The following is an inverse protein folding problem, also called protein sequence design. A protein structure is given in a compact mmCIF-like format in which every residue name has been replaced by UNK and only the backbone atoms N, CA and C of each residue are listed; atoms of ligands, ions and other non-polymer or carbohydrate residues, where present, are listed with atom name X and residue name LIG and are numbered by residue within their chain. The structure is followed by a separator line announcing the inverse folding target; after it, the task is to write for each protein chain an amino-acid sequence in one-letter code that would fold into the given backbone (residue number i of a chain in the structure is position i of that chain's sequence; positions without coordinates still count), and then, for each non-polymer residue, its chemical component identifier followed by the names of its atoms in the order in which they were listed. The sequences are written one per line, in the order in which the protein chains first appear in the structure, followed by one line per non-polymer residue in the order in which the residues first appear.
data_IF_145067327949
#
_entry.id   IF_145067327949
#
_cell.length_a   1.000
_cell.length_b   1.000
_cell.length_c   1.000
_cell.angle_alpha   90.00
_cell.angle_beta   90.00
_cell.angle_gamma   90.00
#
_symmetry.space_group_name_H-M   'P 1'
#
loop_
_entity.id
_entity.type
_entity.pdbx_description
1 polymer ?
#
# COMPACT_ATOMS: atom_id res chain seq x y z
N UNK A 1 -8.36 -14.26 39.28
CA UNK A 1 -8.75 -13.18 39.09
C UNK A 1 -8.00 -12.43 37.23
N UNK A 2 -8.57 -11.89 36.34
CA UNK A 2 -8.29 -11.67 35.28
C UNK A 2 -7.79 -10.25 35.54
N UNK A 3 -6.18 -10.05 34.73
CA UNK A 3 -6.45 -8.39 33.84
C UNK A 3 -5.35 -9.19 32.61
N UNK A 4 -5.88 -9.51 31.27
CA UNK A 4 -5.29 -9.50 30.02
C UNK A 4 -5.12 -7.92 29.74
N UNK A 5 -3.80 -7.22 29.51
CA UNK A 5 -3.72 -6.11 28.66
C UNK A 5 -2.24 -5.73 28.49
N UNK A 6 -1.74 -5.32 27.30
CA UNK A 6 -1.62 -4.44 26.62
C UNK A 6 -0.71 -5.56 25.27
N UNK A 7 -1.47 -5.97 24.16
CA UNK A 7 -0.91 -6.51 22.73
C UNK A 7 -0.91 -4.78 22.21
N UNK A 8 0.55 -4.66 22.18
CA UNK A 8 1.13 -3.57 21.45
C UNK A 8 0.76 -3.73 19.41
N UNK A 9 -0.59 -2.53 19.14
CA UNK A 9 -0.61 -2.72 17.73
C UNK A 9 0.70 -2.81 17.12
N UNK A 10 1.31 -3.25 16.71
CA UNK A 10 2.60 -3.27 15.65
C UNK A 10 1.90 -3.76 14.39
N UNK A 11 1.30 -2.51 13.87
CA UNK A 11 0.71 -2.35 12.57
C UNK A 11 1.94 -2.76 11.69
N UNK A 12 2.61 -4.06 11.68
CA UNK A 12 3.94 -4.14 10.60
C UNK A 12 2.93 -3.95 8.86
N UNK A 13 3.50 -3.16 8.62
CA UNK A 13 3.25 -2.26 7.18
C UNK A 13 4.19 -2.98 6.28
N UNK A 14 3.49 -3.95 5.79
CA UNK A 14 4.78 -4.70 4.78
C UNK A 14 4.02 -3.77 3.43
N UNK A 15 4.67 -2.95 3.28
CA UNK A 15 4.50 -2.63 1.76
C UNK A 15 5.26 -4.04 1.02
N UNK A 16 4.09 -4.81 -0.08
CA UNK A 16 4.98 -6.19 -0.41
C UNK A 16 6.01 -5.20 -2.02
N UNK A 17 6.73 -5.40 -1.81
CA UNK A 17 7.23 -4.93 -2.92
C UNK A 17 7.88 -5.98 -3.91
N UNK A 18 7.25 -7.48 -3.71
CA UNK A 18 7.84 -8.45 -4.71
C UNK A 18 7.20 -9.76 -4.59
N UNK A 19 5.50 -9.76 -4.54
CA UNK A 19 4.68 -10.80 -4.88
C UNK A 19 4.84 -10.77 -6.83
N UNK A 20 6.05 -11.09 -6.72
CA UNK A 20 6.64 -11.47 -8.28
C UNK A 20 6.94 -12.73 -9.02
N UNK A 21 5.71 -13.52 -8.39
CA UNK A 21 5.24 -15.05 -8.68
C UNK A 21 5.02 -14.84 -10.29
N UNK A 22 5.42 -15.21 -11.13
CA UNK A 22 5.27 -15.42 -12.45
C UNK A 22 4.17 -16.44 -12.91
N UNK A 23 3.41 -16.89 -11.36
CA UNK A 23 1.95 -17.45 -11.47
C UNK A 23 1.58 -17.92 -10.46
N UNK A 24 0.09 -17.26 -9.22
CA UNK A 24 0.21 -17.80 -8.36
C UNK A 24 -0.32 -19.42 -8.10
N UNK A 25 0.08 -20.32 -7.48
CA UNK A 25 -0.27 -21.61 -7.43
C UNK A 25 -1.39 -21.84 -6.59
N UNK A 26 -2.59 -21.79 -6.67
CA UNK A 26 -3.86 -21.96 -6.33
C UNK A 26 -4.27 -23.46 -5.55
N UNK A 27 -4.43 -24.00 -4.28
CA UNK A 27 -4.53 -24.73 -3.97
C UNK A 27 -6.18 -24.68 -3.23
N UNK A 28 -6.99 -26.06 -3.91
CA UNK A 28 -8.37 -25.65 -3.45
C UNK A 28 -8.17 -26.79 -2.02
N UNK A 29 -9.28 -25.71 -1.00
CA UNK A 29 -9.01 -26.05 0.16
C UNK A 29 -10.72 -27.00 0.52
N UNK A 30 -11.43 -27.33 -0.50
CA UNK A 30 -12.46 -27.74 -0.42
C UNK A 30 -13.12 -29.00 0.26
N UNK A 31 -11.86 -29.97 0.68
CA UNK A 31 -11.89 -31.22 1.48
C UNK A 31 -10.64 -31.17 2.58
N UNK A 32 -10.27 -29.69 2.94
CA UNK A 32 -9.29 -29.62 4.04
C UNK A 32 -10.09 -28.40 5.25
N UNK A 33 -11.48 -29.16 5.91
CA UNK A 33 -11.94 -28.58 6.21
C UNK A 33 -11.06 -27.63 7.69
N UNK A 34 -10.00 -27.86 8.06
CA UNK A 34 -9.07 -26.97 8.77
C UNK A 34 -8.43 -25.74 8.11
N UNK A 35 -8.03 -26.07 7.00
CA UNK A 35 -7.58 -25.05 6.24
C UNK A 35 -8.98 -23.64 5.48
N UNK A 36 -10.09 -24.59 5.39
CA UNK A 36 -11.45 -23.88 4.76
C UNK A 36 -11.71 -22.78 6.59
N UNK A 37 -11.61 -23.25 7.47
CA UNK A 37 -12.04 -22.83 8.45
C UNK A 37 -11.27 -21.79 8.87
N UNK A 38 -9.80 -21.60 8.99
CA UNK A 38 -9.07 -20.35 8.78
C UNK A 38 -8.61 -19.29 7.82
N UNK A 39 -9.38 -19.94 6.53
CA UNK A 39 -9.59 -18.82 5.59
C UNK A 39 -10.64 -17.94 5.45
N UNK A 40 -11.59 -18.74 6.34
CA UNK A 40 -13.19 -17.78 7.06
C UNK A 40 -12.59 -17.43 7.66
N UNK A 41 -11.95 -17.54 8.86
CA UNK A 41 -11.48 -16.52 9.87
C UNK A 41 -10.68 -15.40 9.36
N UNK A 42 -9.64 -15.52 8.43
CA UNK A 42 -9.02 -14.72 7.83
C UNK A 42 -10.12 -13.23 7.23
N UNK A 43 -11.07 -13.90 6.43
CA UNK A 43 -11.62 -13.49 5.53
C UNK A 43 -12.68 -12.70 6.74
N UNK A 44 -12.84 -13.00 7.61
CA UNK A 44 -14.41 -12.36 8.57
C UNK A 44 -13.28 -11.42 9.24
N UNK A 45 -12.26 -11.63 9.62
CA UNK A 45 -12.17 -10.64 10.57
C UNK A 45 -10.79 -9.55 9.49
N UNK A 46 -10.62 -9.92 8.24
CA UNK A 46 -10.09 -9.04 7.30
C UNK A 46 -8.69 -8.39 8.06
N UNK A 47 -8.04 -9.25 8.76
CA UNK A 47 -6.56 -9.18 9.42
C UNK A 47 -5.65 -10.35 8.93
N UNK A 48 -4.70 -10.12 8.87
CA UNK A 48 -3.80 -10.93 8.08
C UNK A 48 -2.85 -11.86 9.51
N UNK A 49 -2.95 -12.93 8.77
CA UNK A 49 -2.80 -14.13 9.86
C UNK A 49 -1.62 -14.75 9.94
N UNK A 50 0.01 -14.60 10.30
CA UNK A 50 0.99 -15.46 10.43
C UNK A 50 1.05 -16.77 10.71
N UNK A 51 1.27 -17.76 9.89
CA UNK A 51 1.47 -19.27 10.18
C UNK A 51 2.58 -19.30 10.33
N UNK A 52 2.67 -19.90 12.02
CA UNK A 52 4.28 -19.99 12.61
C UNK A 52 4.29 -21.76 12.72
N UNK A 53 5.35 -22.23 12.66
CA UNK A 53 5.49 -24.04 13.01
C UNK A 53 7.09 -23.53 13.45
N UNK A 54 6.97 -24.59 14.76
CA UNK A 54 8.28 -24.70 15.74
C UNK A 54 9.22 -23.26 16.16
N UNK A 55 8.50 -22.70 15.78
CA UNK A 55 9.32 -20.68 15.67
C UNK A 55 9.80 -20.11 14.45
N UNK A 56 8.89 -21.03 13.27
CA UNK A 56 9.68 -20.35 11.93
C UNK A 56 8.47 -19.66 11.43
N UNK A 57 8.50 -18.57 10.48
CA UNK A 57 7.35 -18.04 10.13
C UNK A 57 7.23 -18.56 8.70
N UNK A 58 6.16 -19.67 8.28
CA UNK A 58 5.95 -20.34 7.40
C UNK A 58 4.80 -19.93 5.72
N UNK A 59 3.96 -19.59 6.11
CA UNK A 59 3.12 -18.76 5.43
C UNK A 59 2.42 -17.15 6.07
N UNK A 60 2.49 -16.06 5.18
CA UNK A 60 1.54 -15.25 5.69
C UNK A 60 -0.12 -15.76 4.70
N UNK A 61 -1.58 -15.80 5.26
CA UNK A 61 -2.26 -15.96 4.93
C UNK A 61 -3.30 -14.57 4.96
N UNK A 62 -3.75 -13.71 3.90
CA UNK A 62 -4.21 -12.42 3.60
C UNK A 62 -5.16 -12.73 3.51
N UNK A 63 -6.47 -11.62 3.53
CA UNK A 63 -7.80 -11.40 2.81
C UNK A 63 -7.66 -11.48 1.65
N UNK A 64 -8.26 -12.03 0.73
CA UNK A 64 -8.48 -11.58 -0.70
C UNK A 64 -9.48 -10.51 -0.78
N UNK A 65 -9.09 -9.19 -1.02
CA UNK A 65 -10.82 -8.59 -1.67
C UNK A 65 -10.74 -8.73 -3.05
N UNK A 66 -11.98 -8.92 -3.28
CA UNK A 66 -12.07 -8.94 -4.59
C UNK A 66 -12.44 -7.51 -5.15
N UNK A 67 -10.64 -7.22 -5.92
CA UNK A 67 -10.37 -6.25 -6.53
C UNK A 67 -12.25 -5.63 -7.21
N UNK A 68 -12.12 -4.42 -6.46
CA UNK A 68 -13.50 -3.74 -7.31
C UNK A 68 -12.76 -3.36 -8.37
N UNK A 69 -13.50 -4.00 -9.82
CA UNK A 69 -12.88 -4.46 -10.96
C UNK A 69 -12.23 -2.90 -11.24
N UNK A 70 -11.11 -3.12 -11.69
CA UNK A 70 -10.08 -2.16 -11.62
C UNK A 70 -10.65 -0.62 -11.79
N UNK A 71 -10.96 -0.06 -10.86
CA UNK A 71 -12.07 1.29 -10.59
C UNK A 71 -12.24 1.50 -11.73
N UNK A 72 -13.05 1.95 -12.28
CA UNK A 72 -13.55 2.02 -13.99
C UNK A 72 -12.51 3.35 -14.21
N UNK A 73 -11.60 3.34 -14.76
CA UNK A 73 -10.81 4.46 -15.20
C UNK A 73 -11.30 5.37 -15.59
N UNK A 74 -11.85 6.39 -15.15
CA UNK A 74 -12.94 7.17 -14.93
C UNK A 74 -12.62 7.85 -16.83
N UNK A 75 -13.29 7.84 -17.51
CA UNK A 75 -13.47 8.12 -19.42
C UNK A 75 -12.69 9.57 -19.20
N UNK A 76 -11.53 10.01 -19.69
CA UNK A 76 -11.11 11.25 -19.84
C UNK A 76 -11.89 11.90 -20.30
N UNK A 77 -12.43 13.28 -19.90
CA UNK A 77 -13.24 14.21 -20.08
C UNK A 77 -12.10 15.14 -20.91
N UNK A 78 -13.20 16.01 -21.92
CA UNK A 78 -12.96 16.86 -22.63
C UNK A 78 -12.21 17.76 -22.08
N UNK A 79 -12.88 18.05 -20.48
CA UNK A 79 -12.06 19.19 -19.72
C UNK A 79 -10.71 18.99 -19.16
N UNK A 80 -10.47 17.12 -18.67
CA UNK A 80 -9.56 17.05 -18.52
C UNK A 80 -8.35 17.08 -19.34
N UNK A 81 -8.62 17.03 -20.54
CA UNK A 81 -7.51 17.23 -21.96
C UNK A 81 -7.38 18.95 -22.07
N UNK A 82 -8.36 19.69 -21.68
CA UNK A 82 -8.18 20.85 -22.03
C UNK A 82 -7.12 21.85 -21.01
N UNK A 83 -6.83 21.21 -19.69
CA UNK A 83 -6.46 21.35 -18.20
C UNK A 83 -4.84 21.10 -18.74
N UNK A 84 -4.95 19.86 -19.06
CA UNK A 84 -3.90 19.26 -19.53
C UNK A 84 -2.99 19.63 -20.73
N UNK A 85 -3.59 20.66 -21.43
CA UNK A 85 -2.92 21.29 -22.94
C UNK A 85 -2.93 22.59 -22.31
N UNK A 86 -3.79 23.29 -20.96
CA UNK A 86 -3.55 24.87 -20.38
C UNK A 86 -2.05 24.55 -19.82
N UNK A 87 -1.67 23.52 -19.04
CA UNK A 87 -0.76 23.68 -18.51
C UNK A 87 0.62 23.35 -19.52
N UNK A 88 0.09 22.97 -20.98
CA UNK A 88 1.27 22.19 -21.49
C UNK A 88 2.20 23.28 -22.14
N UNK A 89 3.20 23.78 -21.79
CA UNK A 89 4.06 24.66 -22.10
C UNK A 89 3.81 25.90 -20.93
N UNK A 90 3.67 26.13 -20.06
CA UNK A 90 3.49 26.60 -18.87
C UNK A 90 4.89 27.33 -18.14
N UNK A 91 5.49 26.22 -18.60
CA UNK A 91 7.00 26.08 -17.95
C UNK A 91 8.07 26.71 -19.02
N UNK A 92 8.08 27.25 -20.14
CA UNK A 92 8.75 27.64 -21.11
C UNK A 92 9.66 29.29 -20.72
N UNK A 93 8.77 29.84 -19.74
CA UNK A 93 9.21 31.30 -19.53
C UNK A 93 9.20 31.29 -17.72
N UNK A 94 9.89 30.14 -17.78
CA UNK A 94 10.17 29.88 -16.51
C UNK A 94 12.10 29.98 -16.67
N UNK A 95 12.36 31.62 -15.73
CA UNK A 95 14.11 31.57 -15.68
C UNK A 95 14.67 30.45 -14.46
N UNK A 96 15.07 29.31 -14.74
CA UNK A 96 15.64 27.96 -14.84
C UNK A 96 16.08 28.00 -13.45
N UNK A 97 17.10 29.08 -14.04
CA UNK A 97 18.58 29.55 -12.71
C UNK A 97 18.29 30.02 -11.36
N UNK A 98 17.57 31.09 -11.58
CA UNK A 98 16.94 31.59 -10.09
C UNK A 98 16.09 30.42 -9.79
N UNK A 99 15.12 29.95 -10.46
CA UNK A 99 13.89 28.78 -9.64
C UNK A 99 14.60 27.78 -8.90
N UNK A 100 16.21 27.27 -9.56
CA UNK A 100 17.18 26.53 -9.07
C UNK A 100 17.93 27.60 -7.74
N UNK A 101 18.16 28.07 -7.75
CA UNK A 101 18.11 29.49 -6.57
C UNK A 101 17.74 29.42 -5.79
N UNK A 102 16.35 29.19 -5.68
CA UNK A 102 15.51 29.53 -4.77
C UNK A 102 15.35 28.10 -4.51
N UNK A 103 15.00 27.34 -4.79
CA UNK A 103 15.30 25.62 -4.60
C UNK A 103 16.11 25.74 -3.30
N UNK A 104 17.38 25.94 -3.82
CA UNK A 104 18.84 25.53 -2.69
C UNK A 104 18.33 26.19 -1.84
N UNK A 105 18.06 27.61 -1.78
CA UNK A 105 17.94 28.91 -0.51
C UNK A 105 16.87 28.23 0.20
N UNK A 106 16.07 27.54 -0.10
CA UNK A 106 14.41 27.34 0.68
C UNK A 106 14.55 26.04 1.20
N UNK A 107 15.75 25.28 0.80
CA UNK A 107 15.88 24.14 1.43
C UNK A 107 16.72 24.39 2.97
N UNK A 108 18.19 25.23 2.36
CA UNK A 108 18.85 26.01 3.43
C UNK A 108 17.87 26.21 4.58
N UNK A 109 16.84 26.70 4.28
CA UNK A 109 16.48 27.20 5.56
C UNK A 109 14.79 26.67 5.94
N UNK A 110 15.99 25.16 6.27
CA UNK A 110 14.76 23.98 7.11
C UNK A 110 13.90 24.88 8.27
N UNK A 111 12.58 24.95 8.00
CA UNK A 111 11.69 25.31 9.38
C UNK A 111 10.96 24.04 9.75
N UNK A 112 11.28 23.10 9.12
CA UNK A 112 10.26 21.60 9.51
C UNK A 112 10.83 20.91 10.49
N UNK A 113 9.78 20.83 11.63
CA UNK A 113 10.62 19.95 12.42
C UNK A 113 10.79 18.61 12.62
N UNK A 114 12.10 17.76 13.15
CA UNK A 114 12.34 16.70 12.99
C UNK A 114 11.93 15.74 13.11
N UNK A 115 11.39 14.90 12.08
CA UNK A 115 10.50 13.71 12.07
C UNK A 115 11.49 12.41 12.74
N UNK A 116 11.27 11.84 13.71
CA UNK A 116 11.79 10.44 13.92
C UNK A 116 10.96 9.61 13.30
N UNK A 117 12.12 8.56 12.47
CA UNK A 117 11.89 7.26 11.48
C UNK A 117 11.93 6.08 12.61
#
# INVERSE_FOLDING_TARGET
MRSLSTASEMSVNYPLPWVMAEEIQSIDVTHEPVLRDLAEKVRRTNVPHLLRSEGEDMVVMMPLHAARGRSHRKDKTEADYESFRSAAGGWKDIETDKLIENIYESRRISARPPIDL
#
